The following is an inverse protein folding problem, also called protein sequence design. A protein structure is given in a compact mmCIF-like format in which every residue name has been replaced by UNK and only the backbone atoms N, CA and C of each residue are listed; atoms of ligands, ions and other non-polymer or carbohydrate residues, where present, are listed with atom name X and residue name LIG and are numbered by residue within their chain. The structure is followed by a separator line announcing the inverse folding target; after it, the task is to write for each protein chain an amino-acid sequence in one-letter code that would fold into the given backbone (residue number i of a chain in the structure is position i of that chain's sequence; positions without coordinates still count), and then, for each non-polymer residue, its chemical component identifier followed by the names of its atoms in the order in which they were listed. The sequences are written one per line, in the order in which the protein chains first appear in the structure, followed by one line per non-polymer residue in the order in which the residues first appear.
data_IF_331040102138
#
_entry.id   IF_331040102138
#
_cell.length_a   1.000
_cell.length_b   1.000
_cell.length_c   1.000
_cell.angle_alpha   90.00
_cell.angle_beta   90.00
_cell.angle_gamma   90.00
#
_symmetry.space_group_name_H-M   'P 1'
#
loop_
_entity.id
_entity.type
_entity.pdbx_description
1 polymer ?
#
# COMPACT_ATOMS: atom_id res chain seq x y z
N UNK A 1 -9.96 -27.80 9.65
CA UNK A 1 -11.20 -27.38 8.65
C UNK A 1 -11.05 -26.82 7.23
N UNK A 2 -11.43 -27.09 6.35
CA UNK A 2 -10.70 -26.42 4.94
C UNK A 2 -11.46 -25.23 5.02
N UNK A 3 -10.79 -24.39 4.73
CA UNK A 3 -10.94 -22.38 4.60
C UNK A 3 -12.00 -22.10 3.85
N UNK A 4 -12.76 -21.52 4.01
CA UNK A 4 -13.83 -21.03 3.31
C UNK A 4 -13.73 -19.27 2.88
N UNK A 5 -14.09 -18.85 1.44
CA UNK A 5 -14.16 -17.69 1.31
C UNK A 5 -15.63 -17.11 1.32
N UNK A 6 -15.90 -15.51 2.66
CA UNK A 6 -16.22 -15.59 2.73
C UNK A 6 -16.62 -13.56 2.17
N UNK A 7 -18.14 -13.11 1.92
CA UNK A 7 -18.08 -11.88 1.54
C UNK A 7 -18.93 -11.24 2.94
N UNK A 8 -17.75 -10.01 3.27
CA UNK A 8 -18.35 -9.43 4.55
C UNK A 8 -19.58 -8.64 4.40
N UNK A 9 -20.17 -8.45 3.31
CA UNK A 9 -21.21 -7.66 3.21
C UNK A 9 -22.54 -8.65 3.20
N UNK A 10 -22.19 -9.91 3.05
CA UNK A 10 -23.09 -10.54 3.63
C UNK A 10 -23.63 -10.41 5.22
N UNK A 11 -25.14 -10.92 5.99
CA UNK A 11 -25.37 -11.04 6.70
C UNK A 11 -24.88 -11.74 7.90
N UNK A 12 -23.87 -10.93 8.98
CA UNK A 12 -23.17 -11.85 9.69
C UNK A 12 -23.09 -11.59 11.51
N UNK A 13 -22.62 -12.03 12.00
CA UNK A 13 -23.06 -12.26 13.60
C UNK A 13 -22.05 -10.21 14.20
N UNK A 14 -23.10 -9.68 14.92
CA UNK A 14 -22.62 -8.60 15.19
C UNK A 14 -22.70 -8.26 16.94
N UNK A 15 -21.80 -7.59 17.08
CA UNK A 15 -22.09 -7.26 18.98
C UNK A 15 -22.29 -5.87 19.09
N UNK A 16 -22.36 -6.14 20.62
CA UNK A 16 -23.10 -4.68 21.36
C UNK A 16 -22.52 -5.00 22.75
N UNK A 17 -21.94 -3.38 23.50
CA UNK A 17 -21.82 -3.69 25.01
C UNK A 17 -22.77 -3.23 25.86
N UNK A 18 -22.83 -4.73 26.53
CA UNK A 18 -23.72 -4.62 27.52
C UNK A 18 -23.48 -4.72 29.09
N UNK A 19 -23.82 -3.76 30.25
CA UNK A 19 -23.29 -3.90 31.17
C UNK A 19 -21.82 -4.51 31.39
N UNK A 20 -20.73 -3.74 30.80
CA UNK A 20 -19.13 -3.95 30.39
C UNK A 20 -18.83 -5.09 29.89
N UNK A 21 -19.54 -6.05 28.93
CA UNK A 21 -19.64 -7.22 28.58
C UNK A 21 -20.20 -7.14 27.05
N UNK A 22 -19.35 -7.79 26.18
CA UNK A 22 -20.06 -8.27 24.52
C UNK A 22 -21.09 -8.58 24.88
N UNK A 23 -22.22 -8.61 24.39
CA UNK A 23 -22.93 -9.06 23.96
C UNK A 23 -23.03 -9.62 21.77
N UNK A 24 -22.96 -10.87 21.67
CA UNK A 24 -23.24 -10.99 20.26
C UNK A 24 -24.55 -11.89 19.68
N UNK A 25 -24.81 -11.24 18.48
CA UNK A 25 -25.90 -11.12 18.04
C UNK A 25 -26.11 -12.32 16.89
N UNK A 26 -26.51 -13.01 16.46
CA UNK A 26 -26.78 -13.68 15.16
C UNK A 26 -27.48 -12.48 13.91
N UNK A 27 -26.72 -12.89 12.71
CA UNK A 27 -27.38 -12.43 11.43
C UNK A 27 -28.92 -11.97 10.96
N UNK A 28 -29.84 -12.52 12.06
CA UNK A 28 -31.19 -12.14 12.14
C UNK A 28 -31.43 -11.37 13.55
N UNK A 29 -30.66 -11.06 14.50
CA UNK A 29 -30.69 -10.35 15.12
C UNK A 29 -30.93 -10.95 16.87
N UNK A 30 -30.71 -12.34 16.72
CA UNK A 30 -31.58 -12.90 18.15
C UNK A 30 -29.71 -12.98 18.88
N UNK A 31 -30.11 -12.86 20.57
CA UNK A 31 -28.60 -13.31 21.05
C UNK A 31 -28.03 -14.51 21.10
N UNK A 32 -27.02 -14.46 20.42
CA UNK A 32 -26.37 -15.92 20.33
C UNK A 32 -25.97 -16.14 22.25
N UNK A 33 -26.44 -17.61 23.03
CA UNK A 33 -25.95 -17.52 24.46
C UNK A 33 -25.39 -18.95 23.96
N UNK A 34 -24.93 -19.55 23.07
CA UNK A 34 -23.90 -20.84 22.95
C UNK A 34 -21.99 -19.83 23.35
N UNK A 35 -21.90 -20.47 24.57
CA UNK A 35 -20.43 -20.47 25.43
C UNK A 35 -19.12 -20.68 24.69
N UNK A 36 -18.99 -21.65 23.58
CA UNK A 36 -18.01 -21.91 22.62
C UNK A 36 -18.19 -21.05 21.67
N UNK A 37 -19.33 -20.43 21.14
CA UNK A 37 -19.25 -19.14 20.38
C UNK A 37 -18.74 -17.75 20.57
N UNK A 38 -19.16 -17.55 22.00
CA UNK A 38 -19.01 -16.22 22.61
C UNK A 38 -17.14 -16.58 22.80
N UNK A 39 -17.04 -17.68 23.16
CA UNK A 39 -15.66 -17.53 23.31
C UNK A 39 -14.79 -17.86 22.35
N UNK A 40 -14.61 -17.79 21.14
CA UNK A 40 -14.16 -18.07 19.71
C UNK A 40 -14.24 -16.89 19.72
N UNK A 41 -15.22 -15.93 19.87
CA UNK A 41 -15.84 -14.61 18.93
C UNK A 41 -14.96 -13.44 19.81
N UNK A 42 -14.89 -13.85 21.15
CA UNK A 42 -13.69 -13.15 22.03
C UNK A 42 -12.05 -13.29 22.08
N UNK A 43 -11.51 -14.38 21.91
CA UNK A 43 -10.17 -14.68 21.37
C UNK A 43 -9.66 -14.06 20.10
N UNK A 44 -10.75 -13.40 19.20
CA UNK A 44 -10.38 -13.19 18.13
C UNK A 44 -10.09 -11.45 17.90
N UNK A 45 -10.21 -10.90 19.82
CA UNK A 45 -9.71 -9.96 20.25
C UNK A 45 -9.69 -8.80 19.43
N UNK A 46 -10.99 -8.65 18.66
CA UNK A 46 -11.44 -7.55 18.05
C UNK A 46 -11.28 -5.92 18.50
N UNK A 47 -10.92 -5.22 18.59
CA UNK A 47 -10.60 -3.85 19.25
C UNK A 47 -11.91 -3.67 19.60
N UNK A 48 -12.25 -3.16 20.97
CA UNK A 48 -13.84 -2.54 21.22
C UNK A 48 -13.89 -1.27 20.58
N UNK A 49 -13.17 -0.37 20.50
CA UNK A 49 -13.21 1.24 19.80
C UNK A 49 -13.70 0.89 18.68
N UNK A 50 -13.93 0.07 17.76
CA UNK A 50 -14.18 -0.89 15.95
C UNK A 50 -15.74 -0.63 16.38
N UNK A 51 -15.99 0.66 15.13
CA UNK A 51 -17.92 0.52 14.81
C UNK A 51 -17.90 -0.46 14.41
N UNK A 52 -19.10 -0.49 13.53
CA UNK A 52 -19.72 -1.51 13.02
C UNK A 52 -19.06 -2.79 12.64
N UNK A 53 -18.98 -3.83 13.94
CA UNK A 53 -18.41 -4.89 13.62
C UNK A 53 -19.16 -5.92 13.42
N UNK A 54 -18.63 -6.84 12.45
CA UNK A 54 -18.84 -8.03 11.72
C UNK A 54 -18.12 -8.99 11.90
N UNK A 55 -19.06 -10.14 12.55
CA UNK A 55 -18.47 -11.49 12.43
C UNK A 55 -18.67 -12.51 11.38
N UNK A 56 -17.61 -13.07 11.11
CA UNK A 56 -18.19 -14.48 10.05
C UNK A 56 -18.95 -15.25 11.50
N UNK A 57 -19.99 -16.24 11.11
CA UNK A 57 -20.48 -16.96 10.75
C UNK A 57 -19.70 -18.12 11.26
N UNK A 58 -18.86 -18.61 10.41
CA UNK A 58 -18.31 -19.95 9.70
C UNK A 58 -16.98 -19.46 10.66
N UNK A 59 -16.03 -20.19 11.74
CA UNK A 59 -14.80 -20.25 11.93
C UNK A 59 -13.97 -20.82 10.98
N UNK A 60 -14.00 -21.10 10.13
CA UNK A 60 -13.00 -21.36 8.85
C UNK A 60 -12.99 -20.69 7.56
N UNK A 61 -13.94 -19.06 7.79
CA UNK A 61 -14.03 -17.87 7.29
C UNK A 61 -12.59 -17.46 6.52
N UNK A 62 -12.02 -17.19 5.69
CA UNK A 62 -10.89 -16.64 5.40
C UNK A 62 -10.62 -15.09 6.32
N UNK A 63 -12.17 -14.18 6.52
CA UNK A 63 -11.79 -13.34 7.26
C UNK A 63 -12.83 -13.54 8.26
N UNK A 64 -12.46 -13.56 9.20
CA UNK A 64 -13.46 -13.61 10.88
C UNK A 64 -13.76 -12.60 11.81
N UNK A 65 -13.50 -11.44 11.18
CA UNK A 65 -14.14 -10.32 11.48
C UNK A 65 -13.66 -9.16 10.68
N UNK A 66 -14.75 -8.08 10.67
CA UNK A 66 -14.30 -6.69 10.19
C UNK A 66 -15.12 -5.55 11.02
N UNK A 67 -14.64 -4.61 10.66
CA UNK A 67 -15.13 -2.88 11.54
C UNK A 67 -14.30 -2.20 10.75
N UNK A 68 -14.70 -0.63 11.74
CA UNK A 68 -14.30 0.54 11.40
C UNK A 68 -13.76 1.30 12.41
N UNK A 69 -12.19 1.72 12.12
CA UNK A 69 -11.35 2.61 12.93
C UNK A 69 -12.30 3.69 13.43
N UNK A 70 -11.46 4.61 14.56
CA UNK A 70 -11.63 6.07 14.68
C UNK A 70 -11.09 6.85 13.24
N UNK A 71 -11.00 6.79 12.11
CA UNK A 71 -10.28 7.03 11.45
C UNK A 71 -11.36 6.83 10.13
N UNK A 72 -12.11 5.84 10.35
CA UNK A 72 -13.61 5.57 9.28
C UNK A 72 -12.55 4.50 8.76
N UNK A 73 -11.49 4.05 8.75
CA UNK A 73 -10.90 2.64 7.79
C UNK A 73 -11.43 1.56 8.28
N UNK A 74 -11.97 0.39 7.02
CA UNK A 74 -12.60 -1.07 7.16
C UNK A 74 -11.08 -1.72 8.04
N UNK A 75 -11.27 -2.51 8.99
CA UNK A 75 -9.69 -3.05 9.14
C UNK A 75 -10.49 -4.74 9.29
N UNK A 76 -9.30 -5.37 9.06
CA UNK A 76 -10.17 -7.14 9.64
C UNK A 76 -8.98 -7.69 10.12
N UNK A 77 -9.73 -9.19 10.37
CA UNK A 77 -9.44 -9.71 11.23
C UNK A 77 -9.44 -11.24 10.07
N UNK A 78 -8.32 -12.06 9.90
CA UNK A 78 -8.14 -13.00 8.92
C UNK A 78 -7.66 -14.65 9.41
N UNK A 79 -8.30 -15.23 8.96
CA UNK A 79 -7.90 -16.37 9.79
C UNK A 79 -6.69 -16.52 10.11
N UNK A 80 -5.30 -17.31 10.91
CA UNK A 80 -4.25 -17.67 10.83
C UNK A 80 -3.60 -18.49 9.67
N UNK A 81 -4.64 -19.37 9.48
CA UNK A 81 -4.45 -20.48 8.26
C UNK A 81 -4.15 -19.57 6.91
N UNK A 82 -5.11 -18.88 6.85
CA UNK A 82 -5.10 -17.94 5.58
C UNK A 82 -4.17 -17.05 5.50
N UNK A 83 -3.79 -16.33 6.49
CA UNK A 83 -2.60 -15.31 6.57
C UNK A 83 -1.42 -16.20 6.19
N UNK A 84 -0.88 -17.24 7.11
CA UNK A 84 0.07 -18.05 7.09
C UNK A 84 0.08 -18.78 5.62
N UNK A 85 -0.76 -18.82 5.02
CA UNK A 85 -0.70 -18.61 3.28
C UNK A 85 -0.54 -17.69 2.08
N UNK A 86 -1.04 -16.74 2.70
CA UNK A 86 -0.78 -15.26 2.19
C UNK A 86 0.51 -14.68 2.57
N UNK A 87 1.14 -15.50 3.31
CA UNK A 87 2.73 -14.80 3.54
C UNK A 87 3.43 -15.62 2.75
N UNK A 88 3.29 -17.26 3.25
CA UNK A 88 4.01 -17.98 2.06
C UNK A 88 3.98 -17.66 0.91
N UNK A 89 2.63 -18.10 -0.17
CA UNK A 89 2.72 -17.10 -1.38
C UNK A 89 3.77 -15.86 -1.32
N UNK A 90 3.64 -14.83 -0.95
CA UNK A 90 4.67 -13.76 -1.11
C UNK A 90 6.09 -14.08 -0.94
N UNK A 91 6.70 -15.09 0.00
CA UNK A 91 7.51 -15.14 0.43
C UNK A 91 8.59 -16.16 -0.90
N UNK A 92 7.60 -17.52 -1.52
CA UNK A 92 7.83 -18.06 -2.41
C UNK A 92 7.46 -16.52 -4.02
N UNK A 93 7.46 -15.76 -4.15
CA UNK A 93 7.22 -14.37 -5.30
C UNK A 93 8.71 -13.99 -4.76
N UNK A 94 9.19 -14.14 -3.56
CA UNK A 94 10.55 -13.49 -3.70
C UNK A 94 10.99 -13.70 -4.74
N UNK A 95 11.90 -14.96 -4.82
CA UNK A 95 12.60 -15.37 -5.52
C UNK A 95 12.22 -15.64 -7.31
N UNK A 96 10.64 -15.57 -7.80
CA UNK A 96 10.52 -15.35 -8.79
C UNK A 96 11.10 -13.71 -9.47
N UNK A 97 10.59 -12.84 -8.46
CA UNK A 97 10.61 -11.61 -7.89
C UNK A 97 12.24 -11.28 -8.34
N UNK A 98 13.56 -12.04 -7.69
CA UNK A 98 14.61 -11.89 -7.95
C UNK A 98 15.24 -12.08 -9.28
N UNK A 99 14.53 -12.94 -9.75
CA UNK A 99 14.62 -13.57 -11.02
C UNK A 99 14.33 -12.39 -12.44
N UNK A 100 13.30 -11.66 -11.70
CA UNK A 100 13.23 -10.50 -12.76
C UNK A 100 13.40 -9.20 -12.73
N UNK A 101 14.15 -9.01 -11.30
CA UNK A 101 14.87 -7.72 -11.32
C UNK A 101 15.62 -7.23 -12.54
N UNK A 102 16.72 -8.11 -13.02
CA UNK A 102 17.44 -7.91 -14.53
C UNK A 102 16.73 -7.14 -15.40
N UNK A 103 15.78 -7.97 -15.55
CA UNK A 103 14.16 -7.39 -16.92
C UNK A 103 13.60 -6.10 -16.17
N UNK A 104 13.84 -5.73 -15.24
CA UNK A 104 13.05 -4.18 -14.97
C UNK A 104 14.31 -3.46 -14.77
N UNK A 105 15.29 -3.70 -14.42
CA UNK A 105 16.34 -2.70 -14.37
C UNK A 105 17.26 -2.25 -15.64
N UNK A 106 17.12 -3.48 -16.58
CA UNK A 106 17.20 -3.59 -18.20
C UNK A 106 16.50 -2.01 -18.87
N UNK A 107 14.69 -2.36 -18.35
CA UNK A 107 13.90 -1.54 -19.25
C UNK A 107 14.29 -0.04 -18.57
N UNK A 108 14.15 -0.13 -17.18
CA UNK A 108 14.35 1.16 -16.63
C UNK A 108 15.84 1.89 -17.28
N UNK A 109 17.09 1.34 -17.31
CA UNK A 109 18.48 2.20 -17.67
C UNK A 109 17.46 2.31 -19.50
N UNK A 110 16.44 1.31 -20.74
CA UNK A 110 16.28 2.13 -21.69
C UNK A 110 15.29 3.24 -21.58
N UNK A 111 14.02 3.61 -20.60
CA UNK A 111 13.48 4.07 -20.54
C UNK A 111 14.03 5.94 -19.83
N UNK A 112 15.09 5.49 -19.28
CA UNK A 112 15.72 7.04 -18.93
C UNK A 112 17.08 7.35 -19.76
N UNK A 113 17.01 6.49 -21.09
CA UNK A 113 17.58 7.40 -22.18
C UNK A 113 16.80 8.61 -22.57
N UNK A 114 17.50 9.62 -23.19
CA UNK A 114 17.82 10.72 -23.86
C UNK A 114 17.56 11.69 -23.00
N UNK A 115 17.18 13.30 -23.26
CA UNK A 115 16.58 14.08 -22.66
C UNK A 115 15.28 14.69 -22.69
N UNK A 116 14.22 14.00 -23.06
CA UNK A 116 12.71 14.44 -23.56
C UNK A 116 12.34 14.04 -22.40
N UNK A 117 11.72 14.53 -21.31
CA UNK A 117 10.35 14.52 -19.89
C UNK A 117 9.30 13.66 -20.37
N UNK A 118 9.14 13.16 -21.20
CA UNK A 118 7.94 11.65 -21.67
C UNK A 118 7.76 11.39 -20.08
N UNK A 119 6.32 10.54 -20.47
CA UNK A 119 5.41 9.29 -19.05
C UNK A 119 6.08 8.36 -18.43
N UNK A 120 6.76 7.60 -19.29
CA UNK A 120 7.52 6.35 -19.52
C UNK A 120 8.96 6.98 -18.60
N UNK A 121 10.03 7.85 -18.87
CA UNK A 121 11.08 8.14 -18.41
C UNK A 121 10.64 8.90 -16.54
N UNK A 122 9.20 9.16 -16.32
CA UNK A 122 9.19 9.54 -15.37
C UNK A 122 8.82 8.71 -14.58
N UNK A 123 7.95 7.64 -15.12
CA UNK A 123 7.69 6.37 -14.38
C UNK A 123 8.96 5.49 -14.33
N UNK A 124 9.94 5.56 -14.61
CA UNK A 124 10.95 4.58 -14.46
C UNK A 124 11.90 5.38 -13.70
N UNK A 125 12.11 6.84 -13.47
CA UNK A 125 12.73 7.81 -12.80
C UNK A 125 11.94 7.40 -11.24
N UNK A 126 10.55 7.34 -10.76
CA UNK A 126 9.88 6.74 -10.05
C UNK A 126 10.63 5.65 -9.31
N UNK A 127 10.58 4.57 -9.98
CA UNK A 127 10.69 3.24 -10.02
C UNK A 127 12.33 2.68 -9.41
N UNK A 128 13.35 3.71 -10.28
CA UNK A 128 14.73 3.62 -9.87
C UNK A 128 14.63 4.31 -9.07
N UNK A 129 14.13 5.42 -8.15
CA UNK A 129 14.31 5.77 -6.89
C UNK A 129 13.82 4.83 -6.05
N UNK A 130 12.35 4.21 -5.95
CA UNK A 130 12.27 3.04 -4.99
C UNK A 130 13.29 1.93 -4.69
N UNK A 131 13.82 1.66 -5.86
CA UNK A 131 14.87 0.48 -5.98
C UNK A 131 15.67 1.01 -5.30
N UNK A 132 16.67 1.55 -5.54
CA UNK A 132 17.47 2.92 -4.77
C UNK A 132 17.19 2.58 -3.36
N UNK A 133 16.45 3.77 -2.93
CA UNK A 133 16.17 3.95 -1.67
C UNK A 133 15.55 3.34 -1.01
N UNK A 134 14.65 2.76 -1.47
CA UNK A 134 13.64 1.29 -0.76
C UNK A 134 12.15 1.75 -0.42
N UNK A 135 11.90 2.88 -1.12
CA UNK A 135 10.59 4.09 -1.12
C UNK A 135 10.04 3.25 -1.04
N UNK A 136 8.48 3.23 -0.33
CA UNK A 136 7.34 3.18 -0.65
C UNK A 136 6.51 3.99 -1.56
N UNK A 137 5.73 3.61 -2.43
CA UNK A 137 5.05 3.88 -3.50
C UNK A 137 4.60 5.53 -3.53
N UNK A 138 3.30 5.49 -2.41
CA UNK A 138 2.66 6.52 -1.46
C UNK A 138 1.42 6.64 -2.49
N UNK A 139 0.37 7.07 -2.14
CA UNK A 139 -0.74 8.16 -2.46
C UNK A 139 -1.30 9.12 -1.69
N UNK A 140 -1.94 9.81 -2.57
CA UNK A 140 -2.19 11.35 -2.10
C UNK A 140 -3.70 10.84 -0.86
N UNK A 141 -4.01 9.73 -0.90
CA UNK A 141 -4.83 9.71 0.26
C UNK A 141 -3.86 9.62 1.40
N UNK A 142 -2.97 8.85 1.58
CA UNK A 142 -1.93 9.39 2.85
C UNK A 142 -1.40 10.29 3.37
N UNK A 143 -1.43 11.41 1.95
CA UNK A 143 -1.19 12.84 2.32
C UNK A 143 -2.01 13.62 2.63
N UNK A 144 -3.55 13.59 2.18
CA UNK A 144 -4.79 14.71 2.93
C UNK A 144 -4.70 14.23 4.27
N UNK A 145 -4.89 12.52 4.31
CA UNK A 145 -4.94 11.92 5.98
C UNK A 145 -4.20 12.22 6.90
N UNK A 146 -2.79 12.23 7.00
CA UNK A 146 -1.30 12.09 7.55
C UNK A 146 -0.06 12.95 7.50
N UNK A 147 -0.32 13.74 6.20
CA UNK A 147 0.44 14.45 5.95
C UNK A 147 2.19 13.25 5.87
N UNK A 148 1.58 12.25 5.04
CA UNK A 148 2.91 10.83 4.75
C UNK A 148 2.97 10.80 3.43
N UNK A 149 4.12 10.98 2.89
CA UNK A 149 4.84 10.90 1.73
C UNK A 149 5.41 9.49 1.39
N UNK A 150 5.31 8.99 -0.18
CA UNK A 150 5.97 8.22 -0.58
C UNK A 150 6.11 8.39 -2.15
N UNK A 151 6.84 8.09 -2.62
CA UNK A 151 7.79 8.15 -3.89
C UNK A 151 6.48 8.99 -5.00
N UNK A 152 5.90 8.80 -5.40
CA UNK A 152 4.88 9.46 -6.15
C UNK A 152 4.31 10.36 -5.70
N UNK A 153 4.19 10.84 -4.47
CA UNK A 153 3.86 11.92 -3.91
C UNK A 153 4.82 12.91 -3.24
N UNK A 154 6.02 12.59 -3.45
CA UNK A 154 7.14 13.62 -3.26
C UNK A 154 6.98 15.12 -3.63
N UNK A 155 7.53 15.83 -3.06
CA UNK A 155 7.43 17.06 -3.39
C UNK A 155 8.73 18.01 -3.65
N UNK A 156 8.97 18.83 -4.37
CA UNK A 156 10.16 19.52 -4.87
C UNK A 156 10.81 19.88 -3.50
N UNK A 157 10.36 20.61 -3.01
CA UNK A 157 10.99 20.59 -1.51
C UNK A 157 11.92 19.53 -0.81
N UNK A 158 10.86 18.48 -1.06
CA UNK A 158 11.80 17.06 -0.58
C UNK A 158 13.11 16.37 -0.79
N UNK A 159 13.31 17.22 -2.09
CA UNK A 159 14.79 16.74 -2.87
C UNK A 159 15.65 17.96 -2.81
N UNK A 160 16.93 17.30 -2.59
CA UNK A 160 17.65 18.53 -2.63
C UNK A 160 18.63 17.67 -3.24
N UNK A 161 19.65 18.40 -4.83
CA UNK A 161 20.65 17.91 -5.57
C UNK A 161 21.91 18.22 -5.52
N UNK A 162 23.22 17.62 -5.40
CA UNK A 162 24.43 18.29 -5.51
C UNK A 162 24.81 16.88 -6.76
N UNK A 163 25.60 17.17 -7.50
CA UNK A 163 26.18 16.74 -8.68
C UNK A 163 25.01 15.73 -9.03
N UNK A 164 25.58 14.40 -8.69
CA UNK A 164 24.88 12.59 -9.08
C UNK A 164 24.28 12.81 -7.42
N UNK A 165 24.47 13.55 -6.40
CA UNK A 165 23.86 13.02 -5.41
C UNK A 165 22.50 13.36 -4.84
N UNK A 166 21.56 12.75 -4.66
CA UNK A 166 20.17 12.93 -4.53
C UNK A 166 19.92 12.72 -2.86
N UNK A 167 19.17 13.97 -2.20
CA UNK A 167 19.39 14.23 -0.85
C UNK A 167 17.48 13.94 -0.65
N UNK A 168 16.84 13.05 -0.32
CA UNK A 168 15.32 13.36 0.19
C UNK A 168 14.81 12.96 1.49
N UNK A 169 14.54 14.05 2.32
CA UNK A 169 13.58 14.31 3.43
C UNK A 169 12.42 14.31 3.39
N UNK A 170 11.77 13.58 4.12
CA UNK A 170 10.23 13.56 3.90
C UNK A 170 9.52 13.09 5.41
N UNK A 171 8.33 13.37 5.39
CA UNK A 171 7.47 12.61 6.89
C UNK A 171 6.84 11.41 5.81
N UNK A 172 7.37 10.14 6.23
CA UNK A 172 7.08 9.03 6.11
C UNK A 172 5.89 8.47 6.64
N UNK A 173 5.59 6.94 6.14
CA UNK A 173 4.50 6.49 7.03
C UNK A 173 4.77 6.47 8.47
N UNK A 174 3.18 7.05 9.60
CA UNK A 174 3.04 6.39 10.34
C UNK A 174 3.88 7.90 11.06
N UNK A 175 4.30 8.85 10.23
CA UNK A 175 4.15 10.08 10.43
C UNK A 175 5.96 10.60 10.68
N UNK A 176 6.80 9.41 10.57
CA UNK A 176 8.39 9.02 10.69
C UNK A 176 9.11 9.97 9.80
N UNK A 177 10.02 10.65 10.39
CA UNK A 177 11.11 11.65 9.79
C UNK A 177 12.34 10.41 8.56
N UNK A 178 11.98 10.55 7.60
CA UNK A 178 12.68 9.95 6.57
C UNK A 178 13.84 10.71 5.91
N UNK A 179 14.96 9.86 5.90
CA UNK A 179 16.03 10.72 5.11
C UNK A 179 17.07 9.67 4.48
N UNK A 180 16.88 10.00 2.98
CA UNK A 180 17.56 8.99 2.19
C UNK A 180 18.52 9.69 1.13
N UNK A 181 20.00 9.45 1.24
CA UNK A 181 20.72 9.79 0.07
C UNK A 181 21.32 8.36 -0.68
N UNK A 182 20.62 9.07 -1.74
CA UNK A 182 20.77 8.13 -3.39
C UNK A 182 22.46 8.53 -3.95
N UNK A 183 23.22 8.22 -4.57
CA UNK A 183 24.08 8.65 -5.63
C UNK A 183 23.87 8.01 -7.00
N UNK A 184 22.91 8.79 -7.95
CA UNK A 184 22.59 8.15 -9.39
C UNK A 184 23.03 9.64 -10.46
N UNK A 185 23.64 9.62 -11.62
CA UNK A 185 23.87 10.05 -12.26
C UNK A 185 22.45 10.51 -12.91
N UNK A 186 22.15 9.55 -13.96
CA UNK A 186 20.89 9.76 -14.83
C UNK A 186 19.51 9.99 -13.60
N UNK A 187 19.40 9.40 -12.36
CA UNK A 187 18.06 9.93 -11.99
C UNK A 187 18.41 11.56 -11.14
N UNK A 188 19.55 11.52 -10.76
CA UNK A 188 19.88 13.09 -10.52
C UNK A 188 19.19 14.11 -11.40
N UNK A 189 19.83 13.73 -13.10
CA UNK A 189 19.01 14.87 -14.22
C UNK A 189 17.68 14.38 -14.26
N UNK A 190 17.32 13.48 -14.83
CA UNK A 190 15.99 13.18 -14.59
C UNK A 190 15.05 13.99 -13.53
N UNK A 191 15.52 14.16 -11.78
CA UNK A 191 14.66 15.18 -11.11
C UNK A 191 15.16 16.52 -11.17
N UNK A 192 16.39 17.07 -11.79
CA UNK A 192 16.78 18.32 -12.25
C UNK A 192 15.17 18.75 -12.93
N UNK A 193 15.37 18.06 -14.11
CA UNK A 193 14.39 18.43 -14.86
C UNK A 193 12.69 18.36 -14.44
N UNK A 194 12.53 17.75 -13.81
CA UNK A 194 11.47 17.60 -12.74
C UNK A 194 10.87 18.58 -11.94
N UNK A 195 12.45 19.48 -11.33
CA UNK A 195 12.23 20.32 -10.48
C UNK A 195 12.00 21.57 -11.13
N UNK A 196 12.24 21.70 -12.50
CA UNK A 196 12.77 22.77 -13.53
C UNK A 196 10.89 23.23 -13.43
N UNK A 197 9.83 22.02 -13.39
CA UNK A 197 8.99 22.34 -14.04
C UNK A 197 7.84 22.99 -12.90
N UNK A 198 6.96 23.54 -13.30
CA UNK A 198 6.00 24.36 -12.36
C UNK A 198 5.54 23.18 -11.85
N UNK A 199 5.16 23.66 -10.20
CA UNK A 199 3.97 22.68 -8.91
C UNK A 199 4.96 22.41 -8.26
N UNK A 200 3.81 21.52 -6.91
CA UNK A 200 4.82 21.43 -6.01
C UNK A 200 5.51 19.59 -6.18
N UNK A 201 4.62 19.09 -6.92
CA UNK A 201 4.66 17.55 -7.09
C UNK A 201 6.27 17.38 -7.89
N UNK A 202 7.13 16.38 -7.13
CA UNK A 202 8.07 16.14 -7.53
C UNK A 202 8.28 15.14 -8.93
N UNK A 203 7.11 14.12 -8.87
CA UNK A 203 7.17 13.55 -10.41
C UNK A 203 6.02 14.11 -10.68
N UNK A 204 6.00 14.21 -11.83
CA UNK A 204 4.65 14.81 -12.79
C UNK A 204 5.21 14.52 -14.68
N UNK A 205 4.32 14.64 -15.40
CA UNK A 205 4.80 15.14 -16.48
C UNK A 205 3.96 15.80 -17.65
N UNK A 206 4.00 15.65 -18.77
CA UNK A 206 3.22 16.98 -19.45
C UNK A 206 2.56 15.55 -20.37
N UNK A 207 1.11 15.40 -20.66
CA UNK A 207 0.36 14.67 -21.34
C UNK A 207 -0.67 15.50 -22.05
N UNK A 208 -0.78 15.89 -23.48
CA UNK A 208 -1.59 16.51 -24.30
C UNK A 208 -1.82 17.90 -24.11
N UNK A 209 -0.61 18.73 -23.49
CA UNK A 209 -0.49 20.37 -22.61
C UNK A 209 -0.61 20.21 -21.35
N UNK A 210 -1.20 19.34 -20.64
CA UNK A 210 -1.90 19.21 -19.73
C UNK A 210 -0.42 18.56 -18.75
N UNK A 211 -0.46 19.25 -17.51
CA UNK A 211 0.34 18.44 -16.56
C UNK A 211 -0.40 17.45 -15.46
N UNK A 212 0.09 16.14 -15.41
CA UNK A 212 -0.15 15.09 -14.62
C UNK A 212 0.72 14.78 -13.90
N UNK A 213 0.20 14.60 -12.33
CA UNK A 213 1.10 13.73 -11.19
C UNK A 213 1.02 12.53 -11.54
N UNK A 214 2.32 12.25 -11.35
CA UNK A 214 2.20 10.58 -11.51
C UNK A 214 1.93 9.72 -10.23
N UNK A 215 0.82 8.99 -10.62
CA UNK A 215 -0.28 8.16 -9.54
C UNK A 215 0.47 6.92 -9.05
N UNK A 216 0.26 6.40 -8.09
CA UNK A 216 0.47 4.70 -7.29
C UNK A 216 0.11 3.79 -8.70
N UNK A 217 -1.01 3.84 -9.14
CA UNK A 217 -1.69 3.29 -10.27
C UNK A 217 -1.09 2.76 -11.35
N UNK A 218 -0.18 3.94 -11.74
CA UNK A 218 0.63 3.73 -13.40
C UNK A 218 2.15 3.32 -13.04
N UNK A 219 2.60 3.46 -11.39
CA UNK A 219 3.46 2.86 -10.91
C UNK A 219 3.62 1.59 -10.91
N UNK A 220 2.41 0.83 -10.62
CA UNK A 220 1.82 -0.78 -10.52
C UNK A 220 1.75 -1.21 -12.04
N UNK A 221 1.02 -0.49 -12.32
CA UNK A 221 0.92 -1.01 -14.15
C UNK A 221 2.11 -0.84 -14.65
N UNK A 222 3.08 -0.06 -15.02
CA UNK A 222 4.55 -0.11 -15.54
C UNK A 222 5.35 -1.20 -15.18
N UNK A 223 5.29 -1.29 -13.70
CA UNK A 223 5.63 -2.24 -13.23
C UNK A 223 4.87 -3.73 -13.44
N UNK A 224 4.03 -4.05 -13.31
CA UNK A 224 3.28 -5.42 -13.63
C UNK A 224 3.54 -5.64 -15.74
N UNK A 225 3.57 -4.36 -16.63
CA UNK A 225 3.92 -4.69 -17.65
C UNK A 225 5.52 -5.12 -18.19
N UNK A 226 5.85 -5.12 -17.04
CA UNK A 226 7.69 -5.84 -17.51
C UNK A 226 7.99 -6.55 -16.39
N UNK A 227 7.37 -7.11 -15.18
CA UNK A 227 7.73 -8.44 -14.53
C UNK A 227 6.38 -9.26 -14.15
N UNK A 228 5.18 -8.58 -14.56
CA UNK A 228 3.54 -9.42 -14.45
C UNK A 228 2.86 -9.24 -13.10
N UNK A 229 1.53 -9.39 -13.85
CA UNK A 229 0.52 -8.92 -12.98
C UNK A 229 0.66 -9.37 -11.65
N UNK A 230 1.63 -10.63 -11.13
CA UNK A 230 1.39 -11.27 -9.49
C UNK A 230 2.58 -9.98 -8.76
N UNK A 231 3.02 -8.82 -9.49
CA UNK A 231 4.21 -8.10 -9.02
C UNK A 231 3.32 -6.49 -8.97
N UNK A 232 4.33 -5.66 -7.49
CA UNK A 232 3.47 -4.56 -7.28
C UNK A 232 4.90 -3.79 -6.59
N UNK A 233 4.40 -2.62 -6.77
CA UNK A 233 5.77 -1.78 -6.00
C UNK A 233 5.61 -2.15 -4.49
N UNK A 234 5.28 -2.99 -3.89
CA UNK A 234 5.11 -3.26 -2.72
C UNK A 234 6.42 -4.37 -2.18
#
# INVERSE_FOLDING_TARGET
MKLIYVDDNLPGITRKLKKKQWQYFDPIGKVIKDEAVIERLNALAFPPAYKSAWFCPEENGHILATGFDSKGRKQYRYHPEFRAQQEAKKYQACGVFGHKLPLLRARLESDLRGSELNVERTLAAVVRLMDLGALRVGNERNVKQNKSFGATTLRTRHAKLTGKNIQLKYRAKSGKEREVNITDRVLSHVIKDLQDLPGQHLFQYISEGERTNVTSSEINQYIQHIMGEEFSAK
#
